data_IF_084143106804
#
_entry.id   IF_084143106804
#
_cell.length_a   1.000
_cell.length_b   1.000
_cell.length_c   1.000
_cell.angle_alpha   90.00
_cell.angle_beta   90.00
_cell.angle_gamma   90.00
#
_symmetry.space_group_name_H-M   'P 1'
#
loop_
_entity.id
_entity.type
_entity.pdbx_description
1 polymer ?
#
# COMPACT_ATOMS: atom_id res chain seq x y z
N UNK A 1 -16.27 -4.07 -5.63
CA UNK A 1 -15.71 -4.66 -6.52
C UNK A 1 -14.34 -5.43 -5.63
N UNK A 2 -13.21 -3.88 -5.64
CA UNK A 2 -12.15 -3.75 -5.01
C UNK A 2 -12.26 -4.67 -3.65
N UNK A 3 -12.82 -4.77 -3.05
CA UNK A 3 -12.31 -5.53 -1.65
C UNK A 3 -12.47 -7.00 -1.52
N UNK A 4 -12.52 -7.65 -3.34
CA UNK A 4 -12.29 -8.67 -2.99
C UNK A 4 -10.76 -9.30 -3.70
N UNK A 5 -10.00 -8.32 -4.22
CA UNK A 5 -8.90 -8.55 -4.86
C UNK A 5 -7.46 -9.16 -3.97
N UNK A 6 -7.77 -9.72 -3.17
CA UNK A 6 -7.14 -10.59 -2.94
C UNK A 6 -7.43 -10.99 -1.63
N UNK A 7 -7.03 -12.39 -1.38
CA UNK A 7 -7.83 -13.01 -0.39
C UNK A 7 -7.62 -12.73 0.70
N UNK A 8 -7.02 -11.86 1.49
CA UNK A 8 -7.21 -11.23 2.88
C UNK A 8 -6.51 -9.64 2.81
N UNK A 9 -7.14 -8.99 3.38
CA UNK A 9 -6.74 -7.52 3.83
C UNK A 9 -7.04 -6.47 3.00
N UNK A 10 -8.22 -6.96 1.86
CA UNK A 10 -9.06 -5.97 1.10
C UNK A 10 -10.48 -5.53 1.44
N UNK A 11 -11.13 -6.97 2.07
CA UNK A 11 -12.48 -6.99 2.61
C UNK A 11 -13.53 -5.54 2.98
N UNK A 12 -12.37 -4.25 3.93
CA UNK A 12 -12.79 -3.29 4.03
C UNK A 12 -12.74 -2.01 2.92
N UNK A 13 -12.30 -2.08 1.52
CA UNK A 13 -12.37 -1.75 0.82
C UNK A 13 -13.66 -1.04 0.73
N UNK A 14 -14.87 -2.21 0.90
CA UNK A 14 -15.94 -1.99 0.54
C UNK A 14 -16.29 -1.01 1.56
N UNK A 15 -16.14 -0.47 2.70
CA UNK A 15 -16.42 0.55 3.87
C UNK A 15 -15.93 2.01 3.47
N UNK A 16 -14.71 1.87 2.29
CA UNK A 16 -13.83 3.04 2.36
C UNK A 16 -14.75 4.28 1.72
N UNK A 17 -14.42 4.80 2.02
CA UNK A 17 -14.96 6.49 1.10
C UNK A 17 -13.90 6.78 0.01
N UNK A 18 -12.76 6.21 0.04
CA UNK A 18 -12.13 6.40 -1.12
C UNK A 18 -11.27 5.27 -1.86
N UNK A 19 -10.46 4.84 -2.63
CA UNK A 19 -9.61 4.33 -3.11
C UNK A 19 -8.78 4.81 -4.03
N UNK A 20 -7.75 4.49 -3.45
CA UNK A 20 -6.36 4.94 -4.80
C UNK A 20 -5.83 4.39 -5.03
N UNK A 21 -5.47 3.96 -6.33
CA UNK A 21 -5.08 2.75 -7.09
C UNK A 21 -3.93 3.60 -6.92
N UNK A 22 -3.00 2.98 -7.04
CA UNK A 22 -1.29 3.69 -7.41
C UNK A 22 -0.58 2.99 -8.75
N UNK A 23 -0.89 3.21 -9.57
CA UNK A 23 0.07 2.54 -11.06
C UNK A 23 1.18 3.59 -11.19
N UNK A 24 1.92 2.14 -12.31
CA UNK A 24 2.80 2.85 -12.59
C UNK A 24 3.47 2.24 -13.92
N UNK A 25 4.25 3.06 -14.33
CA UNK A 25 4.63 2.52 -15.94
C UNK A 25 5.92 1.54 -15.89
N UNK A 26 6.12 0.56 -15.91
CA UNK A 26 7.49 -0.44 -15.78
C UNK A 26 8.60 0.37 -17.27
N UNK A 27 7.86 0.45 -18.37
CA UNK A 27 8.90 0.35 -19.82
C UNK A 27 9.45 2.70 -18.86
N UNK A 28 8.80 3.35 -18.31
CA UNK A 28 9.10 4.69 -18.19
C UNK A 28 10.12 4.70 -17.08
N UNK A 29 10.35 3.88 -15.38
CA UNK A 29 11.09 3.77 -15.16
C UNK A 29 11.64 2.00 -14.56
N UNK A 30 12.65 1.86 -14.73
CA UNK A 30 12.83 0.36 -14.03
C UNK A 30 13.18 0.53 -12.25
N UNK A 31 12.78 1.83 -11.32
CA UNK A 31 12.40 1.48 -10.16
C UNK A 31 11.17 1.67 -10.22
N UNK A 32 10.22 1.17 -10.82
CA UNK A 32 8.60 1.84 -10.40
C UNK A 32 8.15 1.12 -9.48
N UNK A 33 8.69 0.29 -8.77
CA UNK A 33 8.16 -0.32 -7.50
C UNK A 33 8.44 0.40 -6.20
N UNK A 34 10.19 0.95 -6.03
CA UNK A 34 10.11 1.91 -5.26
C UNK A 34 9.61 3.60 -5.87
N UNK A 35 9.41 3.57 -6.94
CA UNK A 35 8.81 5.23 -6.95
C UNK A 35 7.51 4.98 -6.52
N UNK A 36 6.53 3.72 -6.74
CA UNK A 36 5.19 3.64 -6.52
C UNK A 36 4.91 3.28 -4.81
N UNK A 37 6.02 2.85 -4.49
CA UNK A 37 6.07 2.37 -2.89
C UNK A 37 6.24 4.06 -2.34
N UNK A 38 6.80 4.63 -2.77
CA UNK A 38 7.18 5.87 -1.93
C UNK A 38 6.07 7.01 -2.51
N UNK A 39 5.32 6.93 -3.23
CA UNK A 39 3.74 7.27 -3.68
C UNK A 39 3.16 6.99 -3.12
N UNK A 40 2.84 5.93 -2.07
CA UNK A 40 1.65 5.44 -1.45
C UNK A 40 2.04 5.86 0.16
N UNK A 41 2.74 5.62 0.92
CA UNK A 41 3.46 6.24 1.75
C UNK A 41 3.07 7.90 1.95
N UNK A 42 3.63 8.66 0.82
CA UNK A 42 3.31 10.09 0.89
C UNK A 42 1.33 10.62 0.85
N UNK A 43 1.03 9.19 0.19
CA UNK A 43 -0.28 9.40 0.11
C UNK A 43 -1.24 9.62 1.95
N UNK A 44 -0.22 8.52 2.61
CA UNK A 44 -0.92 8.09 3.86
C UNK A 44 -0.12 9.30 4.80
N UNK A 45 0.71 9.74 4.50
CA UNK A 45 1.17 10.80 4.85
C UNK A 45 0.23 12.48 5.11
N UNK A 46 -0.03 12.22 3.43
CA UNK A 46 -1.09 13.52 3.59
C UNK A 46 -2.45 13.41 4.34
N UNK A 47 -2.94 11.97 4.07
CA UNK A 47 -4.30 11.59 4.71
C UNK A 47 -3.95 11.97 6.54
N UNK A 48 -2.67 11.58 7.00
CA UNK A 48 -3.02 12.40 8.00
C UNK A 48 -2.42 13.32 8.66
N UNK A 49 -2.13 14.46 7.66
CA UNK A 49 -2.17 15.84 7.83
C UNK A 49 -3.07 16.22 7.66
N UNK A 50 -4.14 15.57 7.36
CA UNK A 50 -5.49 16.04 6.96
C UNK A 50 -6.64 15.72 8.23
N UNK A 51 -6.27 14.49 8.95
CA UNK A 51 -6.91 14.27 9.79
C UNK A 51 -7.32 13.14 9.64
N UNK A 52 -7.38 12.75 8.61
CA UNK A 52 -7.95 11.17 7.78
C UNK A 52 -7.14 10.09 7.88
N UNK A 53 -7.84 9.02 8.54
CA UNK A 53 -7.65 7.62 8.40
C UNK A 53 -6.89 6.82 6.64
N UNK A 54 -5.93 6.28 6.94
CA UNK A 54 -5.88 4.96 5.81
C UNK A 54 -5.16 3.87 5.63
N UNK A 55 -4.93 2.88 5.17
CA UNK A 55 -4.28 1.79 5.23
C UNK A 55 -3.78 1.40 3.45
N UNK A 56 -2.94 0.82 3.29
CA UNK A 56 -2.03 -0.16 2.49
C UNK A 56 -2.54 -1.02 2.10
N UNK A 57 -3.03 -1.03 1.09
CA UNK A 57 -3.59 -2.11 0.49
C UNK A 57 -2.60 -3.07 -0.25
N UNK A 58 -1.63 -3.77 -0.07
CA UNK A 58 -1.02 -4.82 -1.07
C UNK A 58 -1.59 -5.32 -1.76
N UNK A 59 -1.21 -4.97 -3.18
CA UNK A 59 -1.31 -5.77 -4.42
C UNK A 59 -0.80 -6.34 -5.39
N UNK A 60 0.66 -6.05 -5.51
CA UNK A 60 1.52 -6.58 -5.89
C UNK A 60 1.82 -7.76 -5.56
N UNK A 61 2.13 -8.89 -6.06
CA UNK A 61 2.77 -9.92 -5.39
C UNK A 61 1.52 -10.96 -4.43
N UNK A 62 0.28 -10.36 -4.81
CA UNK A 62 -0.90 -11.09 -4.09
C UNK A 62 -1.76 -11.82 -4.71
N UNK A 63 -2.80 -12.62 -4.28
CA UNK A 63 -3.88 -13.45 -5.45
C UNK A 63 -5.26 -13.19 -4.54
N UNK A 64 -5.97 -13.35 -5.54
CA UNK A 64 -7.48 -13.30 -5.02
C UNK A 64 -7.71 -14.98 -4.30
N UNK A 65 -8.64 -15.53 -3.74
CA UNK A 65 -9.17 -16.53 -2.90
C UNK A 65 -9.20 -17.58 -4.51
N UNK A 66 -9.38 -17.19 -5.69
CA UNK A 66 -9.51 -18.02 -6.61
C UNK A 66 -7.84 -18.14 -7.19
N UNK A 67 -7.03 -17.78 -6.69
CA UNK A 67 -5.32 -18.09 -7.20
C UNK A 67 -5.25 -17.16 -8.27
N UNK A 68 -6.08 -16.05 -8.81
CA UNK A 68 -5.28 -15.14 -10.19
C UNK A 68 -4.52 -13.61 -9.11
N UNK A 69 -3.84 -13.50 -10.07
CA UNK A 69 -3.00 -12.30 -9.22
C UNK A 69 -3.80 -10.86 -9.22
N UNK A 70 -3.91 -10.63 -7.76
CA UNK A 70 -4.62 -8.93 -7.80
C UNK A 70 -4.41 -7.76 -8.51
N UNK A 71 -3.01 -8.17 -8.84
CA UNK A 71 -2.84 -7.06 -10.42
C UNK A 71 -3.80 -7.32 -11.06
N UNK A 72 -4.01 -8.21 -11.81
CA UNK A 72 -5.01 -8.59 -13.10
C UNK A 72 -6.54 -8.51 -12.38
N UNK A 73 -7.06 -8.97 -11.17
CA UNK A 73 -8.34 -8.90 -11.01
C UNK A 73 -8.78 -7.38 -10.97
N UNK A 74 -7.37 -6.18 -10.32
CA UNK A 74 -8.03 -4.86 -10.18
C UNK A 74 -7.63 -4.05 -11.77
N UNK A 75 -6.92 -4.85 -12.31
CA UNK A 75 -7.11 -4.52 -14.31
C UNK A 75 -7.98 -4.57 -14.74
N UNK A 76 -8.81 -5.59 -14.45
CA UNK A 76 -10.23 -6.15 -15.03
C UNK A 76 -11.36 -5.30 -14.56
N UNK A 77 -11.36 -4.75 -13.31
CA UNK A 77 -12.27 -4.40 -12.56
C UNK A 77 -12.25 -2.97 -13.14
N UNK A 78 -11.08 -2.34 -13.26
CA UNK A 78 -11.38 -0.73 -13.38
C UNK A 78 -10.65 -0.40 -15.35
N UNK A 79 -10.74 -1.28 -15.79
CA UNK A 79 -10.19 -0.97 -17.04
C UNK A 79 -8.66 -0.61 -17.27
N UNK A 80 -7.98 -1.13 -16.16
CA UNK A 80 -6.41 -0.20 -16.49
C UNK A 80 -5.42 -0.83 -17.67
N UNK A 81 -4.91 0.22 -18.34
CA UNK A 81 -4.25 -0.58 -19.65
C UNK A 81 -3.58 -1.58 -18.91
N UNK A 82 -2.81 -2.71 -20.19
CA UNK A 82 -2.19 -3.72 -19.15
C UNK A 82 -0.75 -3.40 -19.15
N UNK A 83 -0.31 -1.78 -20.38
CA UNK A 83 1.13 -1.52 -20.28
C UNK A 83 1.48 -1.39 -18.54
N UNK A 84 0.58 -0.51 -17.63
CA UNK A 84 -0.02 0.17 -16.22
C UNK A 84 0.15 -0.74 -14.77
N UNK A 85 1.18 -1.28 -14.24
CA UNK A 85 1.62 -2.13 -12.85
C UNK A 85 0.58 -1.59 -11.67
N UNK A 86 -0.07 -2.16 -11.01
CA UNK A 86 -0.32 -1.92 -9.78
C UNK A 86 0.58 -2.36 -8.72
N UNK A 87 0.83 -1.75 -7.77
CA UNK A 87 1.42 -1.67 -6.78
C UNK A 87 0.80 -1.68 -5.29
N UNK A 88 -0.04 -0.94 -5.09
CA UNK A 88 -1.06 -0.40 -3.92
C UNK A 88 -2.23 -0.38 -4.20
N UNK A 89 -3.49 -0.61 -3.42
CA UNK A 89 -4.64 0.71 -3.25
C UNK A 89 -4.36 1.34 -1.68
N UNK A 90 -4.62 2.58 -2.03
CA UNK A 90 -4.52 3.21 -0.36
C UNK A 90 -6.06 3.25 -0.25
N UNK A 91 -6.65 3.27 0.63
CA UNK A 91 -7.66 3.17 1.19
C UNK A 91 -7.71 4.79 2.34
N UNK A 92 -8.57 5.68 1.84
CA UNK A 92 -8.56 6.54 3.01
C UNK A 92 -10.34 6.77 3.35
N UNK A 93 -10.11 7.43 4.73
CA UNK A 93 -11.82 7.37 5.19
C UNK A 93 -11.47 8.33 6.44
N UNK A 94 -12.63 8.79 6.86
CA UNK A 94 -12.53 9.34 8.36
C UNK A 94 -11.88 8.09 9.32
N UNK A 95 -11.42 8.27 10.52
CA UNK A 95 -10.49 7.38 11.21
C UNK A 95 -11.80 6.80 12.43
N UNK A 96 -11.59 5.50 11.82
CA UNK A 96 -12.83 4.43 13.06
C UNK A 96 -12.14 3.85 14.33
N UNK A 97 -11.15 4.34 14.45
CA UNK A 97 -10.22 3.91 15.63
C UNK A 97 -8.95 4.59 15.44
N UNK A 98 -8.19 5.02 16.85
CA UNK A 98 -6.93 5.38 16.98
C UNK A 98 -6.11 5.34 17.57
N UNK A 99 -4.45 4.63 17.05
CA UNK A 99 -4.03 3.74 17.13
C UNK A 99 -3.11 4.32 18.45
N UNK A 100 -2.41 3.62 19.13
CA UNK A 100 -1.73 3.87 20.79
C UNK A 100 -0.29 4.28 19.38
N UNK A 101 0.33 5.42 20.17
CA UNK A 101 1.43 5.88 19.56
C UNK A 101 2.82 4.78 19.84
N UNK A 102 3.71 5.36 18.70
CA UNK A 102 4.66 3.72 18.72
C UNK A 102 5.79 3.99 19.75
N UNK A 103 5.74 3.33 20.64
CA UNK A 103 7.00 3.62 22.22
C UNK A 103 8.35 3.49 21.45
N UNK A 104 9.23 4.10 22.04
CA UNK A 104 10.73 4.38 21.15
C UNK A 104 11.69 3.24 22.05
N UNK A 105 11.09 2.82 23.07
CA UNK A 105 11.86 1.50 24.22
C UNK A 105 11.62 0.04 22.59
N UNK A 106 10.46 0.05 22.49
CA UNK A 106 10.11 -1.15 21.43
C UNK A 106 10.37 -0.97 19.75
N UNK A 107 11.33 -0.05 19.66
CA UNK A 107 12.43 0.43 18.37
C UNK A 107 13.41 -0.82 18.54
N UNK A 108 14.23 -1.53 17.68
CA UNK A 108 14.72 -2.66 17.35
C UNK A 108 15.73 -1.89 16.91
N UNK A 109 16.47 -1.28 17.73
CA UNK A 109 18.16 -0.24 17.87
C UNK A 109 19.05 -0.96 17.60
N UNK A 110 19.14 -2.43 17.98
CA UNK A 110 20.47 -4.03 17.75
C UNK A 110 20.12 -3.49 15.94
N UNK A 111 19.47 -2.71 15.26
CA UNK A 111 19.46 -2.69 13.41
C UNK A 111 20.11 -1.30 13.41
N UNK A 112 20.33 -0.73 14.29
CA UNK A 112 20.94 0.65 13.32
C UNK A 112 22.26 0.48 13.94
N UNK A 113 23.16 0.77 12.98
CA UNK A 113 24.75 0.53 13.17
C UNK A 113 25.25 1.92 12.70
N UNK A 114 26.02 2.54 13.26
CA UNK A 114 26.81 3.55 13.11
C UNK A 114 28.12 3.30 12.46
N UNK A 115 28.45 4.21 11.11
CA UNK A 115 29.42 4.46 10.65
C UNK A 115 29.65 3.06 9.52
N UNK A 116 29.83 1.64 10.17
CA UNK A 116 30.03 0.24 10.15
C UNK A 116 28.87 -0.85 10.43
N UNK A 117 28.76 -1.64 9.71
CA UNK A 117 27.88 -2.58 10.12
C UNK A 117 28.34 -3.39 11.06
N UNK A 118 27.74 -3.60 11.94
CA UNK A 118 28.17 -4.15 13.41
C UNK A 118 28.73 -3.19 14.42
N UNK A 119 28.91 -2.20 14.69
CA UNK A 119 29.34 -1.47 14.76
C UNK A 119 28.40 -1.15 15.72
N UNK A 120 28.55 -0.17 17.34
CA UNK A 120 27.59 -0.18 18.49
C UNK A 120 27.67 1.86 18.25
#
# INVERSE_FOLDING_TARGET
KLSHCKNMGSSFLKDAALAIVVLADPLASDVWIEDAAIASILIQLQAEDLGLGSCWIQVRERFTEEGIPSGEFVHEALDIPLQLQVLSIVAVGHKGMERKPFNEEHLQWEKVHLHKYGAE
#
